data_IF_993366428951
#
_entry.id   IF_993366428951
#
_cell.length_a   1.000
_cell.length_b   1.000
_cell.length_c   1.000
_cell.angle_alpha   90.00
_cell.angle_beta   90.00
_cell.angle_gamma   90.00
#
_symmetry.space_group_name_H-M   'P 1'
#
loop_
_entity.id
_entity.type
_entity.pdbx_description
1 polymer ?
#
# COMPACT_ATOMS: atom_id res chain seq x y z
N UNK A 1 18.83 8.37 0.29
CA UNK A 1 17.40 7.76 -0.49
C UNK A 1 16.50 8.45 0.81
N UNK A 2 16.22 8.78 1.90
CA UNK A 2 15.56 9.10 2.65
C UNK A 2 15.20 10.67 2.14
N UNK A 3 16.57 11.46 2.11
CA UNK A 3 17.02 13.03 1.86
C UNK A 3 16.32 13.09 0.08
N UNK A 4 16.35 12.42 -0.80
CA UNK A 4 16.13 12.73 -2.00
C UNK A 4 14.39 12.12 -2.07
N UNK A 5 13.90 11.33 -1.78
CA UNK A 5 12.73 11.57 -1.42
C UNK A 5 11.55 12.86 -0.45
N UNK A 6 12.51 13.03 0.28
CA UNK A 6 11.53 14.17 0.89
C UNK A 6 11.89 15.44 0.01
N UNK A 7 13.08 15.15 -0.57
CA UNK A 7 13.37 16.71 -1.38
C UNK A 7 12.26 16.74 -2.84
N UNK A 8 11.85 15.40 -3.61
CA UNK A 8 10.94 15.14 -4.19
C UNK A 8 9.79 15.37 -4.13
N UNK A 9 8.82 14.99 -2.54
CA UNK A 9 7.88 14.79 -1.98
C UNK A 9 7.78 16.49 -1.86
N UNK A 10 8.87 17.07 -1.18
CA UNK A 10 8.50 18.87 -1.04
C UNK A 10 8.53 19.66 -2.23
N UNK A 11 8.87 18.90 -3.59
CA UNK A 11 9.23 19.71 -4.51
C UNK A 11 7.78 19.53 -4.84
N UNK A 12 7.18 18.39 -5.51
CA UNK A 12 6.01 17.57 -5.99
C UNK A 12 4.80 18.48 -5.14
N UNK A 13 4.73 18.37 -3.95
CA UNK A 13 3.66 19.60 -2.77
C UNK A 13 3.81 20.93 -3.38
N UNK A 14 5.09 21.58 -2.89
CA UNK A 14 5.33 23.03 -3.80
C UNK A 14 4.50 23.04 -5.23
N UNK A 15 4.87 22.38 -6.00
CA UNK A 15 4.32 22.33 -7.34
C UNK A 15 3.15 22.51 -7.70
N UNK A 16 2.30 22.12 -6.64
CA UNK A 16 0.69 21.95 -6.34
C UNK A 16 0.15 22.60 -5.61
N UNK A 17 1.05 23.06 -4.87
CA UNK A 17 0.65 24.09 -3.56
C UNK A 17 -0.70 25.00 -3.42
N UNK A 18 -1.10 25.73 -5.11
CA UNK A 18 -2.38 26.47 -5.15
C UNK A 18 -3.51 25.73 -6.23
N UNK A 19 -3.08 24.12 -6.14
CA UNK A 19 -3.86 22.99 -7.06
C UNK A 19 -4.66 21.82 -6.17
N UNK A 20 -5.23 22.08 -5.13
CA UNK A 20 -5.63 20.98 -4.07
C UNK A 20 -6.01 19.79 -4.58
N UNK A 21 -7.12 20.54 -6.24
CA UNK A 21 -8.19 19.61 -6.73
C UNK A 21 -6.71 18.25 -7.68
N UNK A 22 -6.06 18.77 -8.06
CA UNK A 22 -4.82 17.88 -8.71
C UNK A 22 -3.86 17.19 -7.66
N UNK A 23 -3.81 17.95 -6.36
CA UNK A 23 -3.15 17.00 -5.41
C UNK A 23 -4.32 15.64 -4.63
N UNK A 24 -5.31 15.89 -4.98
CA UNK A 24 -6.11 15.13 -4.63
C UNK A 24 -6.86 14.02 -5.57
N UNK A 25 -6.25 14.53 -7.04
CA UNK A 25 -6.69 13.31 -8.10
C UNK A 25 -4.98 12.24 -8.21
N UNK A 26 -3.71 13.22 -7.59
CA UNK A 26 -2.86 11.98 -7.71
C UNK A 26 -2.90 11.04 -6.32
N UNK A 27 -3.35 11.99 -5.24
CA UNK A 27 -3.57 11.30 -4.03
C UNK A 27 -4.34 9.90 -3.96
N UNK A 28 -5.61 10.02 -4.64
CA UNK A 28 -6.55 8.92 -5.56
C UNK A 28 -6.05 7.98 -6.16
N UNK A 29 -5.17 8.33 -7.41
CA UNK A 29 -4.73 7.46 -7.97
C UNK A 29 -3.73 6.46 -7.45
N UNK A 30 -2.60 7.26 -6.78
CA UNK A 30 -1.61 6.30 -5.73
C UNK A 30 -2.42 5.80 -4.45
N UNK A 31 -3.60 5.78 -4.18
CA UNK A 31 -4.55 4.99 -3.36
C UNK A 31 -4.68 3.53 -3.84
N UNK A 32 -5.61 4.14 -5.17
CA UNK A 32 -6.43 2.98 -5.96
C UNK A 32 -5.27 1.76 -6.67
N UNK A 33 -3.98 2.54 -7.27
CA UNK A 33 -2.81 1.84 -7.45
C UNK A 33 -2.45 0.70 -6.06
N UNK A 34 -2.42 1.71 -4.64
CA UNK A 34 -1.19 1.03 -3.47
C UNK A 34 -2.40 -0.50 -3.37
N UNK A 35 -3.90 -0.80 -3.23
CA UNK A 35 -5.03 -1.38 -2.87
C UNK A 35 -5.15 -2.82 -4.42
N UNK A 36 -4.83 -2.04 -5.47
CA UNK A 36 -4.91 -3.06 -6.52
C UNK A 36 -3.76 -4.19 -6.07
N UNK A 37 -2.69 -3.58 -6.19
CA UNK A 37 -1.35 -4.13 -6.41
C UNK A 37 -1.32 -4.91 -5.30
N UNK A 38 -1.85 -4.50 -3.73
CA UNK A 38 -1.99 -5.81 -2.66
C UNK A 38 -2.86 -6.89 -2.74
N UNK A 39 -3.88 -6.18 -3.48
CA UNK A 39 -4.56 -7.42 -3.92
C UNK A 39 -4.09 -8.63 -4.81
N UNK A 40 -3.51 -7.72 -5.85
CA UNK A 40 -2.70 -8.66 -7.02
C UNK A 40 -1.75 -9.75 -6.21
N UNK A 41 -0.82 -9.25 -5.36
CA UNK A 41 0.53 -9.87 -4.36
C UNK A 41 -0.05 -10.67 -3.95
N UNK A 42 -1.34 -10.50 -3.40
CA UNK A 42 -1.99 -11.52 -2.46
C UNK A 42 -2.80 -12.73 -3.16
N UNK A 43 -3.43 -12.61 -4.12
CA UNK A 43 -3.88 -13.63 -4.76
C UNK A 43 -2.97 -14.65 -5.22
N UNK A 44 -1.81 -13.40 -5.88
CA UNK A 44 -0.48 -14.46 -6.39
C UNK A 44 0.29 -15.43 -5.59
N UNK A 45 0.53 -14.92 -4.08
CA UNK A 45 0.94 -15.78 -2.98
C UNK A 45 0.39 -16.94 -2.64
N UNK A 46 -0.73 -16.45 -2.43
CA UNK A 46 -1.91 -17.94 -2.18
C UNK A 46 -2.18 -18.97 -3.05
N UNK A 47 -1.78 -18.66 -4.91
CA UNK A 47 -1.79 -19.43 -5.80
C UNK A 47 -0.52 -20.14 -5.47
N UNK A 48 0.83 -19.41 -5.45
CA UNK A 48 2.06 -20.39 -5.47
C UNK A 48 2.03 -21.13 -3.80
N UNK A 49 1.39 -20.33 -2.78
CA UNK A 49 1.50 -21.67 -1.34
C UNK A 49 0.22 -22.82 -2.00
N UNK A 50 -0.75 -22.59 -2.98
CA UNK A 50 -1.78 -23.44 -2.74
C UNK A 50 -0.99 -24.70 -3.30
N UNK A 51 -0.36 -24.50 -5.26
CA UNK A 51 0.52 -24.98 -5.64
C UNK A 51 1.52 -25.79 -4.63
N UNK A 52 2.15 -24.98 -4.02
CA UNK A 52 3.67 -25.71 -3.16
C UNK A 52 3.02 -26.70 -2.66
N UNK A 53 1.82 -26.82 -1.67
CA UNK A 53 0.89 -27.47 -0.54
C UNK A 53 0.20 -28.54 -1.41
N UNK A 54 -0.24 -28.34 -2.14
CA UNK A 54 -1.42 -29.23 -2.30
C UNK A 54 -1.18 -30.44 -3.89
N UNK A 55 -1.16 -28.88 -4.85
CA UNK A 55 -0.90 -29.94 -6.22
C UNK A 55 0.22 -30.13 -6.62
N UNK A 56 1.63 -30.06 -5.80
CA UNK A 56 2.90 -30.53 -6.38
C UNK A 56 3.32 -32.05 -6.09
N UNK A 57 2.28 -32.54 -5.45
CA UNK A 57 2.41 -34.35 -5.07
C UNK A 57 2.12 -35.31 -6.65
N UNK A 58 1.85 -34.46 -7.64
CA UNK A 58 1.58 -35.16 -8.96
C UNK A 58 2.43 -34.75 -9.99
N UNK A 59 2.96 -33.43 -10.13
CA UNK A 59 3.70 -32.80 -11.53
C UNK A 59 5.48 -32.55 -11.33
N UNK A 60 5.71 -32.74 -10.32
CA UNK A 60 7.33 -32.36 -10.23
C UNK A 60 8.08 -31.60 -10.85
N UNK A 61 7.75 -30.87 -11.69
CA UNK A 61 8.82 -29.67 -12.24
C UNK A 61 9.49 -28.87 -11.54
N UNK A 62 9.00 -28.03 -10.47
CA UNK A 62 9.36 -27.25 -9.50
C UNK A 62 9.09 -27.32 -7.86
N UNK A 63 10.45 -27.37 -7.17
CA UNK A 63 10.16 -27.65 -6.01
C UNK A 63 9.42 -26.85 -4.92
N UNK A 64 8.48 -27.98 -4.52
CA UNK A 64 7.25 -27.61 -3.33
C UNK A 64 7.90 -26.56 -2.37
N UNK A 65 9.02 -26.81 -1.93
CA UNK A 65 9.91 -26.16 -0.93
C UNK A 65 9.64 -24.85 -1.62
N UNK A 66 10.61 -24.81 -2.40
CA UNK A 66 11.00 -23.41 -3.47
C UNK A 66 9.37 -22.73 -3.43
N UNK A 67 8.94 -22.96 -3.55
CA UNK A 67 7.04 -22.52 -4.00
C UNK A 67 6.71 -21.75 -3.08
N UNK A 68 6.28 -22.59 -1.88
CA UNK A 68 6.19 -22.11 -0.23
C UNK A 68 7.09 -21.11 0.52
N UNK A 69 8.39 -21.21 -0.43
CA UNK A 69 9.18 -19.86 0.21
C UNK A 69 9.22 -19.00 -0.63
N UNK A 70 8.76 -18.77 -1.10
CA UNK A 70 8.06 -17.52 -2.00
C UNK A 70 7.04 -16.78 -2.32
N UNK A 71 5.69 -18.14 -2.19
CA UNK A 71 4.63 -17.84 -1.43
C UNK A 71 4.47 -17.19 0.07
N UNK A 72 5.65 -18.03 1.05
CA UNK A 72 5.53 -16.92 2.41
C UNK A 72 6.37 -16.00 2.54
N UNK A 73 7.52 -15.69 1.46
CA UNK A 73 7.80 -14.04 1.05
C UNK A 73 6.92 -13.35 0.76
N UNK A 74 5.82 -13.37 -0.35
CA UNK A 74 5.33 -12.72 -1.08
C UNK A 74 3.98 -12.15 -0.02
N UNK A 75 3.51 -13.34 0.85
CA UNK A 75 2.38 -13.07 2.26
C UNK A 75 3.20 -12.28 3.22
N UNK A 76 4.60 -12.52 3.22
CA UNK A 76 5.27 -11.31 4.32
C UNK A 76 5.10 -9.48 3.40
N UNK A 77 5.70 -9.55 2.36
CA UNK A 77 5.24 -8.66 1.45
C UNK A 77 3.82 -7.53 1.64
N UNK A 78 2.85 -8.64 1.63
CA UNK A 78 1.20 -8.14 1.42
C UNK A 78 1.34 -8.00 2.80
N UNK A 79 1.61 -8.58 4.20
CA UNK A 79 1.23 -7.71 5.79
C UNK A 79 1.96 -6.68 5.81
N UNK A 80 2.97 -6.76 5.42
CA UNK A 80 3.93 -5.08 5.11
C UNK A 80 3.29 -3.80 4.40
N UNK A 81 2.70 -4.51 3.41
CA UNK A 81 2.15 -3.41 2.63
C UNK A 81 0.41 -2.99 3.05
N UNK A 82 -0.21 -4.28 3.77
CA UNK A 82 -1.26 -3.65 4.61
C UNK A 82 -1.43 -3.38 6.24
N UNK A 83 -0.56 -3.32 6.50
CA UNK A 83 0.30 -2.57 7.94
C UNK A 83 0.26 -0.80 7.32
N UNK A 84 1.11 -0.80 6.20
CA UNK A 84 1.34 0.67 5.43
C UNK A 84 0.29 1.27 5.32
N UNK A 85 -0.53 0.66 4.48
CA UNK A 85 -2.38 1.08 3.85
C UNK A 85 -3.18 1.55 5.04
N UNK A 86 -3.08 0.55 6.51
CA UNK A 86 -3.31 0.93 7.22
C UNK A 86 -3.04 2.13 8.53
N UNK A 87 -1.51 2.38 8.68
CA UNK A 87 -1.40 3.46 8.63
C UNK A 87 -1.60 4.78 7.66
N UNK A 88 -1.34 4.65 6.72
CA UNK A 88 -2.13 6.05 6.20
C UNK A 88 -3.61 5.73 6.45
N UNK A 89 -4.49 5.13 6.19
CA UNK A 89 -5.89 5.06 6.68
C UNK A 89 -5.87 5.90 8.37
N UNK A 90 -5.33 5.63 9.09
CA UNK A 90 -5.20 6.30 10.37
C UNK A 90 -4.85 7.78 10.16
N UNK A 91 -3.85 7.98 9.33
CA UNK A 91 -3.29 9.22 9.42
C UNK A 91 -4.47 10.29 8.74
N UNK A 92 -5.11 9.43 7.82
CA UNK A 92 -5.91 10.69 7.39
C UNK A 92 -7.13 11.09 8.12
N UNK A 93 -7.83 9.67 8.61
CA UNK A 93 -8.91 9.71 9.87
C UNK A 93 -8.17 11.02 11.10
N UNK A 94 -7.38 10.81 11.23
CA UNK A 94 -6.86 11.51 12.55
C UNK A 94 -6.38 13.07 12.05
N UNK A 95 -5.92 13.76 10.61
CA UNK A 95 -5.77 14.87 9.64
C UNK A 95 -7.51 15.39 9.79
N UNK A 96 -8.73 14.56 9.11
CA UNK A 96 -9.99 15.10 8.96
C UNK A 96 -10.83 15.07 10.69
N UNK A 97 -9.98 14.77 11.31
CA UNK A 97 -10.90 15.01 13.02
C UNK A 97 -9.93 16.44 13.11
N UNK A 98 -8.51 16.40 12.91
CA UNK A 98 -7.93 17.59 13.78
C UNK A 98 -8.65 19.14 12.58
N UNK A 99 -8.97 18.86 11.37
CA UNK A 99 -9.47 19.84 10.51
C UNK A 99 -10.87 20.08 10.77
N UNK A 100 -11.77 19.25 11.24
CA UNK A 100 -13.01 19.60 11.79
C UNK A 100 -12.67 20.34 13.51
N UNK A 101 -12.09 20.16 13.94
CA UNK A 101 -11.46 20.52 15.68
C UNK A 101 -11.00 22.32 15.34
N UNK A 102 -10.54 22.44 14.48
CA UNK A 102 -9.81 23.88 13.90
C UNK A 102 -10.57 24.27 13.34
N UNK A 103 -12.02 23.79 12.26
CA UNK A 103 -13.03 24.55 11.70
C UNK A 103 -14.17 25.02 12.73
N UNK A 104 -14.42 24.41 14.04
CA UNK A 104 -15.06 24.94 15.42
C UNK A 104 -14.62 25.65 15.98
N UNK A 105 -13.27 25.85 16.19
CA UNK A 105 -12.95 27.61 17.11
C UNK A 105 -12.77 28.85 16.34
N UNK A 106 -13.12 28.70 14.94
CA UNK A 106 -13.02 30.08 14.10
C UNK A 106 -14.61 30.62 14.12
N UNK A 107 -15.17 29.98 14.84
CA UNK A 107 -17.00 30.75 14.50
C UNK A 107 -16.97 31.16 15.92
N UNK A 108 -16.31 31.49 16.77
CA UNK A 108 -16.51 32.73 18.05
C UNK A 108 -16.24 34.04 18.39
#
# INVERSE_FOLDING_TARGET
MHNIIHTALMEHLNQYENNQEKLNEYYQAFKDCEETTAEAITFYADLVLDYGSNEDSTLSKIDAGCLVGIGLTLKSLCNDLNLSQYGRKSTSIFLDRLAMAQGATNEN
#
